data_IF_087799230470
#
_entry.id   IF_087799230470
#
_cell.length_a   1.000
_cell.length_b   1.000
_cell.length_c   1.000
_cell.angle_alpha   90.00
_cell.angle_beta   90.00
_cell.angle_gamma   90.00
#
_symmetry.space_group_name_H-M   'P 1'
#
loop_
_entity.id
_entity.type
_entity.pdbx_description
1 polymer ?
#
# COMPACT_ATOMS: atom_id res chain seq x y z
N UNK A 1 1.23 -12.20 -8.39
CA UNK A 1 1.52 -12.48 -6.69
C UNK A 1 0.23 -12.10 -5.96
N UNK A 2 0.16 -12.73 -5.04
CA UNK A 2 -0.85 -12.55 -3.99
C UNK A 2 -0.93 -12.64 -2.65
N UNK A 3 -1.55 -11.63 -1.71
CA UNK A 3 -1.28 -11.08 -0.24
C UNK A 3 -2.22 -11.32 -0.24
N UNK A 4 -2.70 -11.43 1.66
CA UNK A 4 -3.47 -11.84 2.12
C UNK A 4 -3.89 -10.86 2.83
N UNK A 5 -5.30 -9.55 2.94
CA UNK A 5 -5.67 -8.87 3.29
C UNK A 5 -6.50 -8.57 4.94
N UNK A 6 -6.19 -7.68 5.54
CA UNK A 6 -6.83 -7.72 7.05
C UNK A 6 -8.04 -8.12 7.33
N UNK A 7 -8.69 -8.42 6.23
CA UNK A 7 -9.98 -8.66 5.99
C UNK A 7 -10.41 -10.38 5.88
N UNK A 8 -8.96 -10.63 5.43
CA UNK A 8 -9.02 -12.27 5.12
C UNK A 8 -9.37 -12.74 3.94
N UNK A 9 -9.23 -11.78 2.74
CA UNK A 9 -9.54 -11.32 1.52
C UNK A 9 -7.82 -11.52 0.89
N UNK A 10 -7.75 -11.96 -0.47
CA UNK A 10 -6.70 -12.54 -1.44
C UNK A 10 -6.66 -10.55 -2.45
N UNK A 11 -5.68 -10.45 -2.30
CA UNK A 11 -5.79 -9.30 -2.65
C UNK A 11 -4.24 -9.52 -4.08
N UNK A 12 -5.00 -9.54 -5.53
CA UNK A 12 -3.53 -10.11 -6.44
C UNK A 12 -2.43 -8.44 -6.97
N UNK A 13 -1.64 -9.20 -6.90
CA UNK A 13 -0.47 -8.17 -7.58
C UNK A 13 0.10 -8.45 -9.02
N UNK A 14 -0.80 -8.07 -10.19
CA UNK A 14 -0.22 -8.35 -11.60
C UNK A 14 0.92 -7.74 -11.85
N UNK A 15 1.64 -8.71 -12.98
CA UNK A 15 2.38 -8.04 -13.74
C UNK A 15 2.65 -6.42 -14.48
N UNK A 16 1.07 -6.58 -14.81
CA UNK A 16 0.59 -5.17 -15.47
C UNK A 16 0.86 -3.77 -14.57
N UNK A 17 0.07 -4.46 -12.85
CA UNK A 17 0.26 -3.94 -12.26
C UNK A 17 1.40 -3.11 -11.86
N UNK A 18 2.31 -4.10 -11.42
CA UNK A 18 3.59 -3.90 -11.25
C UNK A 18 4.10 -2.81 -11.89
N UNK A 19 4.16 -2.88 -13.20
CA UNK A 19 5.11 -2.40 -14.51
C UNK A 19 3.91 -1.20 -14.62
N UNK A 20 2.90 -0.44 -13.83
CA UNK A 20 2.11 0.76 -13.84
C UNK A 20 2.48 1.49 -12.76
N UNK A 21 3.28 0.57 -11.36
CA UNK A 21 3.78 1.48 -10.59
C UNK A 21 4.77 1.65 -10.76
N UNK A 22 6.16 0.75 -10.97
CA UNK A 22 7.20 0.57 -11.13
C UNK A 22 7.49 2.13 -12.54
N UNK A 23 6.22 2.59 -13.05
CA UNK A 23 6.55 3.71 -14.58
C UNK A 23 5.82 5.00 -13.85
N UNK A 24 4.84 4.78 -12.80
CA UNK A 24 4.86 5.80 -12.34
C UNK A 24 5.57 6.62 -10.98
N UNK A 25 6.00 5.50 -10.11
CA UNK A 25 6.92 5.63 -8.97
C UNK A 25 8.46 5.27 -9.09
N UNK A 26 8.97 5.67 -9.82
CA UNK A 26 10.42 5.79 -10.07
C UNK A 26 11.47 5.63 -8.40
N UNK A 27 10.89 6.12 -7.80
CA UNK A 27 11.48 5.80 -6.10
C UNK A 27 11.32 4.32 -5.49
N UNK A 28 10.19 3.66 -6.32
CA UNK A 28 10.06 2.11 -5.48
C UNK A 28 10.88 1.31 -6.97
N UNK A 29 11.71 1.85 -7.76
CA UNK A 29 12.50 0.49 -7.91
C UNK A 29 13.87 0.04 -8.09
N UNK A 30 14.12 0.76 -6.96
CA UNK A 30 15.25 0.67 -6.13
C UNK A 30 14.94 -0.16 -4.54
N UNK A 31 13.78 -0.63 -4.77
CA UNK A 31 13.48 -1.58 -3.36
C UNK A 31 12.74 -3.40 -3.99
N UNK A 32 12.24 -3.98 -2.90
CA UNK A 32 11.62 -4.93 -3.46
C UNK A 32 10.15 -4.58 -3.63
N UNK A 33 9.91 -4.03 -4.69
CA UNK A 33 8.53 -3.46 -4.63
C UNK A 33 7.67 -4.43 -4.24
N UNK A 34 7.74 -6.03 -5.05
CA UNK A 34 6.69 -6.97 -4.14
C UNK A 34 6.15 -7.12 -3.14
N UNK A 35 7.70 -7.57 -2.29
CA UNK A 35 7.88 -7.63 -1.38
C UNK A 35 7.07 -6.40 -0.34
N UNK A 36 7.36 -4.92 -0.72
CA UNK A 36 7.12 -4.38 -0.02
C UNK A 36 5.50 -3.84 0.06
N UNK A 37 4.38 -4.27 -1.17
CA UNK A 37 3.54 -4.17 -1.27
C UNK A 37 2.51 -5.28 -0.29
N UNK A 38 3.44 -6.72 -0.25
CA UNK A 38 2.97 -7.14 0.13
C UNK A 38 2.87 -7.47 1.44
N UNK A 39 4.05 -7.34 2.26
CA UNK A 39 3.85 -6.32 3.74
C UNK A 39 2.91 -5.66 4.12
N UNK A 40 2.83 -4.96 3.19
CA UNK A 40 1.77 -3.61 3.67
C UNK A 40 0.30 -4.07 3.28
N UNK A 41 0.02 -4.86 2.77
CA UNK A 41 -1.26 -5.33 2.92
C UNK A 41 -1.79 -6.51 3.60
N UNK A 42 -0.80 -7.50 3.66
CA UNK A 42 -0.59 -8.03 5.16
C UNK A 42 -0.66 -7.47 6.36
N UNK A 43 0.53 -6.69 6.86
CA UNK A 43 0.37 -5.87 7.88
C UNK A 43 0.57 -4.28 8.01
N UNK A 44 -0.54 -3.80 7.84
CA UNK A 44 -0.49 -2.37 7.52
C UNK A 44 -0.30 -1.69 9.01
N UNK A 45 -0.26 -0.24 9.14
CA UNK A 45 -0.36 -0.19 10.43
C UNK A 45 -1.69 0.83 10.38
N UNK A 46 -2.66 1.07 9.18
CA UNK A 46 -3.63 1.80 9.14
C UNK A 46 -4.23 1.07 7.44
N UNK A 47 -5.50 0.72 7.91
CA UNK A 47 -6.55 0.91 6.91
C UNK A 47 -7.40 2.37 6.80
N UNK A 48 -7.44 2.58 5.67
CA UNK A 48 -8.30 3.48 4.99
C UNK A 48 -8.93 3.57 4.35
N UNK A 49 -10.56 3.80 4.17
CA UNK A 49 -11.71 4.14 3.30
C UNK A 49 -10.75 4.61 1.55
N UNK A 50 -10.68 4.00 0.58
CA UNK A 50 -10.52 4.82 -0.35
C UNK A 50 -11.57 5.06 -1.38
N UNK A 51 -11.24 5.69 -2.40
CA UNK A 51 -12.59 6.38 -3.40
C UNK A 51 -12.67 4.84 -4.06
N UNK A 52 -14.26 5.18 -4.25
CA UNK A 52 -14.87 3.77 -5.16
C UNK A 52 -15.10 2.30 -4.90
N UNK A 53 -15.04 2.38 -3.15
CA UNK A 53 -15.05 0.82 -2.37
C UNK A 53 -13.97 0.43 -2.15
N UNK A 54 -12.34 1.47 -2.61
CA UNK A 54 -11.15 0.48 -2.36
C UNK A 54 -10.70 1.07 -1.21
N UNK A 55 -9.56 0.20 -1.22
CA UNK A 55 -8.96 0.14 0.45
C UNK A 55 -7.56 1.17 0.15
N UNK A 56 -7.16 1.78 1.40
CA UNK A 56 -5.66 1.99 1.31
C UNK A 56 -4.90 1.58 2.59
N UNK A 57 -3.86 0.53 2.15
CA UNK A 57 -3.53 0.47 3.37
C UNK A 57 -1.87 1.05 3.46
N UNK A 58 -1.64 1.50 4.80
CA UNK A 58 -0.56 2.62 5.13
C UNK A 58 0.51 1.50 5.96
N UNK A 59 1.64 2.00 5.56
CA UNK A 59 2.73 1.24 6.54
C UNK A 59 3.83 2.10 6.91
N UNK A 60 4.36 2.07 7.88
CA UNK A 60 5.49 2.81 8.24
C UNK A 60 6.82 1.71 7.76
N UNK A 61 7.40 3.01 7.16
CA UNK A 61 8.40 2.24 7.00
C UNK A 61 9.75 3.08 7.55
N UNK A 62 10.70 2.09 8.74
CA UNK A 62 11.87 3.11 9.21
C UNK A 62 13.31 2.94 8.03
N UNK A 63 13.58 3.92 7.63
CA UNK A 63 14.67 4.15 6.63
C UNK A 63 15.46 4.84 7.56
N UNK A 64 16.63 4.80 7.01
CA UNK A 64 18.18 5.21 7.82
C UNK A 64 18.53 6.41 7.73
N UNK A 65 17.46 7.11 6.86
CA UNK A 65 18.28 8.89 6.79
C UNK A 65 16.47 9.89 6.67
N UNK A 66 16.46 9.46 8.66
CA UNK A 66 15.87 11.15 9.50
C UNK A 66 14.69 11.08 9.06
N UNK A 67 13.48 10.72 7.87
CA UNK A 67 12.43 10.78 7.37
C UNK A 67 11.56 9.59 7.54
N UNK A 68 10.89 9.85 8.29
CA UNK A 68 9.73 8.19 8.05
C UNK A 68 9.27 8.08 6.66
N UNK A 69 9.39 7.38 6.08
CA UNK A 69 8.39 7.30 4.81
C UNK A 69 7.10 6.23 4.94
N UNK A 70 6.18 6.77 4.84
CA UNK A 70 5.16 5.85 4.85
C UNK A 70 5.12 4.75 3.43
N UNK A 71 5.16 3.41 3.14
CA UNK A 71 4.53 3.14 2.27
C UNK A 71 2.81 2.90 1.92
N UNK A 72 2.62 3.15 1.26
CA UNK A 72 0.61 3.64 0.85
C UNK A 72 0.24 2.59 -0.31
N UNK A 73 -0.64 1.39 0.08
CA UNK A 73 -1.11 0.94 -1.01
C UNK A 73 -2.47 0.87 -1.33
N UNK A 74 -3.24 0.69 -2.50
CA UNK A 74 -4.46 1.05 -2.94
C UNK A 74 -4.61 -0.06 -3.72
N UNK A 75 -5.37 -1.24 -3.28
CA UNK A 75 -6.44 -2.19 -3.29
C UNK A 75 -7.58 -2.40 -3.70
N UNK A 76 -8.38 -3.23 -4.19
CA UNK A 76 -9.41 -3.83 -4.13
C UNK A 76 -9.65 -4.68 -2.98
N UNK A 77 -10.26 -4.93 -2.42
CA UNK A 77 -10.45 -6.59 -1.09
C UNK A 77 -10.95 -7.31 -2.00
N UNK A 78 -10.42 -8.48 -1.89
CA UNK A 78 -10.61 -9.30 -2.60
C UNK A 78 -10.06 -9.71 -4.56
N UNK A 79 -9.59 -8.67 -5.01
CA UNK A 79 -9.08 -7.97 -6.19
C UNK A 79 -8.05 -7.95 -6.47
N UNK A 80 -7.58 -6.91 -6.82
CA UNK A 80 -6.06 -6.21 -6.91
C UNK A 80 -5.47 -4.84 -7.02
N UNK A 81 -4.08 -4.82 -6.67
CA UNK A 81 -3.12 -3.60 -6.22
C UNK A 81 -3.37 -2.78 -7.37
N UNK A 82 -3.87 -1.31 -6.91
CA UNK A 82 -4.66 -0.77 -7.99
C UNK A 82 -2.80 0.52 -8.50
N UNK A 83 -2.72 0.56 -7.57
CA UNK A 83 -1.23 2.06 -7.11
C UNK A 83 -0.64 0.91 -5.67
N UNK A 84 0.75 1.96 -5.72
CA UNK A 84 1.64 1.64 -4.66
C UNK A 84 2.52 3.27 -4.86
N UNK A 85 2.54 3.79 -3.84
CA UNK A 85 3.29 4.70 -3.58
C UNK A 85 4.34 5.11 -2.03
N UNK A 86 5.61 5.96 -2.10
CA UNK A 86 5.98 5.94 -0.03
C UNK A 86 5.85 7.60 -0.36
N UNK A 87 5.26 8.02 0.76
CA UNK A 87 4.95 9.30 1.28
C UNK A 87 5.87 9.55 2.48
N UNK A 88 5.85 10.67 3.29
CA UNK A 88 6.29 11.19 4.44
C UNK A 88 4.92 11.95 5.07
N UNK A 89 4.13 11.66 4.08
CA UNK A 89 2.80 12.76 5.21
C UNK A 89 1.88 11.81 4.53
N UNK A 90 1.44 11.34 5.84
CA UNK A 90 0.38 10.38 5.65
C UNK A 90 -1.59 11.30 6.40
N UNK A 91 -1.14 12.28 6.62
CA UNK A 91 -2.20 13.24 7.93
C UNK A 91 -3.31 12.95 7.08
N UNK A 92 -3.30 13.42 5.77
CA UNK A 92 -4.56 13.91 4.50
C UNK A 92 -5.07 12.65 4.00
N UNK A 93 -4.44 11.27 4.51
CA UNK A 93 -5.31 10.09 3.95
C UNK A 93 -5.97 9.09 5.34
N UNK A 94 -4.95 9.78 6.25
CA UNK A 94 -5.25 9.00 8.14
C UNK A 94 -6.74 9.74 8.48
N UNK A 95 -6.67 11.11 8.11
CA UNK A 95 -7.96 11.88 8.40
C UNK A 95 -8.86 11.54 7.29
N UNK A 96 -9.34 10.90 6.47
CA UNK A 96 -10.48 9.95 6.24
C UNK A 96 -11.09 9.18 7.10
N UNK A 97 -12.36 8.57 6.32
CA UNK A 97 -12.71 7.17 7.37
C UNK A 97 -11.47 6.09 7.81
N UNK A 98 -11.08 5.79 8.94
CA UNK A 98 -10.52 4.99 8.96
C UNK A 98 -11.17 3.66 9.37
N UNK A 99 -10.81 2.62 8.53
CA UNK A 99 -11.51 1.40 8.55
C UNK A 99 -10.84 0.57 9.53
N UNK A 100 -9.64 0.60 9.74
CA UNK A 100 -8.54 -0.55 11.05
C UNK A 100 -7.25 0.02 11.30
N UNK A 101 -7.01 -0.01 12.35
CA UNK A 101 -5.53 0.19 13.01
C UNK A 101 -4.72 -0.84 13.62
N UNK A 102 -3.49 -0.85 13.29
CA UNK A 102 -3.04 -1.56 14.64
C UNK A 102 -2.80 -1.26 16.08
#
# INVERSE_FOLDING_TARGET
MSFRSISGNMVALTRSGMDHIAKRHPELKNFDLANKIGITVESPDYVVQGKFGRHIAVRSEPMMLGKAKYMVVIYEDGGEVITAFMTSKIEKIIRRNVLWKR
#
